data_IF_886454876858
#
_entry.id   IF_886454876858
#
_cell.length_a   1.000
_cell.length_b   1.000
_cell.length_c   1.000
_cell.angle_alpha   90.00
_cell.angle_beta   90.00
_cell.angle_gamma   90.00
#
_symmetry.space_group_name_H-M   'P 1'
#
loop_
_entity.id
_entity.type
_entity.pdbx_description
1 polymer ?
#
# COMPACT_ATOMS: atom_id res chain seq x y z
N UNK A 1 49.00 -8.59 -32.01
CA UNK A 1 47.69 -7.42 -32.03
C UNK A 1 47.32 -7.99 -30.82
N UNK A 2 48.11 -8.66 -29.97
CA UNK A 2 47.16 -8.71 -28.59
C UNK A 2 47.21 -8.31 -27.28
N UNK A 3 48.21 -6.83 -27.64
CA UNK A 3 47.85 -5.91 -26.27
C UNK A 3 46.70 -5.07 -25.47
N UNK A 4 46.01 -4.74 -26.72
CA UNK A 4 45.17 -4.32 -26.41
C UNK A 4 43.96 -4.83 -25.66
N UNK A 5 43.59 -5.90 -25.76
CA UNK A 5 42.60 -6.69 -24.95
C UNK A 5 42.37 -6.61 -23.72
N UNK A 6 43.74 -7.27 -22.68
CA UNK A 6 44.08 -7.32 -21.84
C UNK A 6 43.53 -5.74 -20.89
N UNK A 7 44.36 -4.93 -21.43
CA UNK A 7 44.40 -3.28 -21.07
C UNK A 7 43.19 -2.77 -20.57
N UNK A 8 41.98 -3.53 -21.59
CA UNK A 8 40.25 -3.15 -21.50
C UNK A 8 39.86 -3.35 -20.51
N UNK A 9 39.81 -4.64 -20.14
CA UNK A 9 39.08 -5.71 -19.01
C UNK A 9 39.51 -5.40 -17.85
N UNK A 10 40.77 -4.96 -17.61
CA UNK A 10 41.44 -4.61 -16.10
C UNK A 10 40.81 -2.92 -15.92
N UNK A 11 40.43 -1.96 -16.71
CA UNK A 11 39.79 -0.57 -16.74
C UNK A 11 38.72 -1.01 -16.13
N UNK A 12 37.47 -1.96 -17.20
CA UNK A 12 36.75 -2.17 -16.81
C UNK A 12 36.07 -2.77 -15.22
N UNK A 13 36.81 -3.54 -14.72
CA UNK A 13 36.95 -4.16 -13.75
C UNK A 13 37.04 -3.17 -12.28
N UNK A 14 37.69 -2.14 -12.50
CA UNK A 14 38.51 -0.99 -11.67
C UNK A 14 37.09 -0.11 -11.41
N UNK A 15 36.82 0.32 -13.16
CA UNK A 15 35.37 1.22 -12.92
C UNK A 15 34.12 0.08 -12.51
N UNK A 16 34.31 -0.66 -12.04
CA UNK A 16 32.81 -1.70 -12.21
C UNK A 16 33.27 -1.78 -10.15
N UNK A 17 34.17 -1.78 -9.67
CA UNK A 17 34.53 -2.04 -8.47
C UNK A 17 33.92 -0.90 -7.67
N UNK A 18 34.73 0.61 -7.97
CA UNK A 18 34.50 2.14 -8.14
C UNK A 18 33.32 2.14 -7.69
N UNK A 19 32.31 1.95 -8.93
CA UNK A 19 31.06 2.37 -8.66
C UNK A 19 30.33 1.11 -7.69
N UNK A 20 30.65 0.39 -7.39
CA UNK A 20 29.95 -0.73 -6.54
C UNK A 20 30.09 -0.13 -5.35
N UNK A 21 31.32 0.50 -5.03
CA UNK A 21 31.76 1.02 -3.70
C UNK A 21 31.30 2.38 -3.98
N UNK A 22 31.01 3.00 -4.71
CA UNK A 22 30.45 4.80 -4.46
C UNK A 22 29.14 4.25 -4.39
N UNK A 23 28.26 3.04 -4.58
CA UNK A 23 26.54 3.39 -4.33
C UNK A 23 26.33 2.84 -3.19
N UNK A 24 27.45 1.58 -2.69
CA UNK A 24 27.28 1.33 -1.08
C UNK A 24 27.44 2.30 -0.29
N UNK A 25 27.93 3.35 -0.65
CA UNK A 25 29.02 4.82 -0.04
C UNK A 25 27.42 5.04 0.15
N UNK A 26 27.12 5.77 -0.40
CA UNK A 26 25.86 6.68 -0.93
C UNK A 26 24.50 5.80 -0.33
N UNK A 27 24.34 4.82 -0.23
CA UNK A 27 23.54 4.30 -0.02
C UNK A 27 23.45 4.21 1.96
N UNK A 28 24.62 3.78 2.38
CA UNK A 28 25.07 3.78 3.56
C UNK A 28 24.23 5.32 4.08
N UNK A 29 24.84 6.41 3.84
CA UNK A 29 24.07 7.60 4.02
C UNK A 29 23.28 7.85 3.98
N UNK A 30 22.31 7.58 3.29
CA UNK A 30 20.93 7.44 2.75
C UNK A 30 20.48 6.80 4.16
N UNK A 31 20.82 5.57 4.64
CA UNK A 31 20.28 4.80 5.76
C UNK A 31 20.39 5.46 6.92
N UNK A 32 21.65 5.66 6.41
CA UNK A 32 22.04 6.84 8.16
C UNK A 32 20.85 7.75 8.18
N UNK A 33 20.31 8.71 7.33
CA UNK A 33 19.68 9.52 7.20
C UNK A 33 18.21 9.18 7.81
N UNK A 34 17.94 8.02 6.79
CA UNK A 34 16.50 7.46 7.19
C UNK A 34 15.58 7.14 8.44
N UNK A 35 16.89 6.20 9.30
CA UNK A 35 16.88 5.80 10.71
C UNK A 35 16.70 6.44 11.84
N UNK A 36 16.85 8.05 11.38
CA UNK A 36 16.71 9.18 12.34
C UNK A 36 15.46 9.79 12.27
N UNK A 37 15.12 9.43 10.96
CA UNK A 37 12.96 9.91 11.07
C UNK A 37 11.87 8.89 11.80
N UNK A 38 12.08 8.59 13.20
CA UNK A 38 11.32 7.82 13.78
C UNK A 38 9.53 8.26 13.25
N UNK A 39 9.11 7.23 12.39
CA UNK A 39 7.37 6.75 12.19
C UNK A 39 6.58 7.61 13.30
N UNK A 40 6.27 8.75 12.99
CA UNK A 40 5.06 9.14 13.81
C UNK A 40 4.42 8.17 14.57
N UNK A 41 4.51 7.42 15.68
CA UNK A 41 3.21 6.57 15.94
C UNK A 41 2.05 7.34 16.78
N UNK A 42 1.00 7.81 15.75
CA UNK A 42 0.36 8.44 16.48
C UNK A 42 -1.08 7.07 16.44
N UNK A 43 -1.86 6.86 17.31
CA UNK A 43 -2.28 5.39 18.12
C UNK A 43 -3.34 4.96 17.14
N UNK A 44 -3.65 5.97 15.75
CA UNK A 44 -4.13 4.99 14.83
C UNK A 44 -3.66 4.17 13.55
N UNK A 45 -2.20 5.07 13.23
CA UNK A 45 -1.42 4.78 12.17
C UNK A 45 -0.43 3.16 13.25
N UNK A 46 -0.69 2.93 14.53
CA UNK A 46 -0.30 1.88 15.20
C UNK A 46 -1.54 0.32 14.40
N UNK A 47 -2.11 0.61 14.46
CA UNK A 47 -3.37 -0.33 13.87
C UNK A 47 -3.20 -0.79 12.50
N UNK A 48 -3.00 0.19 12.22
CA UNK A 48 -2.89 0.06 10.12
C UNK A 48 -1.26 -0.20 10.15
N UNK A 49 -0.36 -0.16 10.89
CA UNK A 49 1.11 -0.90 10.91
C UNK A 49 1.13 -2.10 11.37
N UNK A 50 -0.01 -2.87 12.72
CA UNK A 50 -0.10 -3.82 12.72
C UNK A 50 -0.74 -4.79 11.89
N UNK A 51 -1.61 -4.48 11.39
CA UNK A 51 -2.40 -4.87 10.67
C UNK A 51 -1.36 -5.13 9.44
N UNK A 52 -0.96 -4.17 8.57
CA UNK A 52 -0.05 -4.55 7.59
C UNK A 52 1.58 -5.31 7.71
N UNK A 53 1.93 -5.05 9.06
CA UNK A 53 3.52 -6.03 9.28
C UNK A 53 2.38 -7.48 10.10
N UNK A 54 1.40 -7.64 10.03
CA UNK A 54 0.92 -8.92 10.24
C UNK A 54 0.37 -9.63 8.93
N UNK A 55 -0.55 -9.48 8.33
CA UNK A 55 -0.79 -9.38 6.96
C UNK A 55 0.46 -10.12 5.63
N UNK A 56 1.90 -8.82 6.46
CA UNK A 56 3.00 -9.31 5.35
C UNK A 56 3.77 -10.39 6.25
N UNK A 57 3.33 -11.06 7.15
CA UNK A 57 3.84 -11.89 8.19
C UNK A 57 3.44 -13.54 7.38
N UNK A 58 2.49 -13.38 6.75
CA UNK A 58 1.65 -14.55 6.67
C UNK A 58 1.18 -14.46 5.11
N UNK A 59 1.96 -15.50 3.96
CA UNK A 59 1.59 -15.03 2.55
C UNK A 59 0.12 -15.25 2.30
N UNK A 60 -0.21 -16.53 2.91
CA UNK A 60 -1.81 -16.78 2.79
C UNK A 60 -2.90 -15.87 3.49
N UNK A 61 -2.70 -15.06 4.58
CA UNK A 61 -3.70 -14.42 5.11
C UNK A 61 -3.19 -12.88 3.78
N UNK A 62 -2.02 -12.13 4.11
CA UNK A 62 -1.88 -10.96 2.52
C UNK A 62 -2.62 -11.66 1.27
N UNK A 63 -2.70 -12.37 0.98
CA UNK A 63 -3.64 -12.84 -0.53
C UNK A 63 -5.28 -12.92 -0.43
N UNK A 64 -5.48 -13.23 1.13
CA UNK A 64 -7.18 -13.19 1.26
C UNK A 64 -7.11 -11.68 1.92
N UNK A 65 -6.46 -10.82 2.42
CA UNK A 65 -6.51 -9.61 2.76
C UNK A 65 -6.76 -8.81 1.50
N UNK A 66 -5.95 -8.58 0.25
CA UNK A 66 -5.67 -7.86 -0.99
C UNK A 66 -7.09 -8.48 -2.01
N UNK A 67 -7.22 -9.47 -1.89
CA UNK A 67 -8.36 -9.81 -2.95
C UNK A 67 -9.99 -9.29 -2.14
N UNK A 68 -9.54 -9.41 -0.39
CA UNK A 68 -11.06 -8.61 0.41
C UNK A 68 -10.96 -7.37 -0.33
N UNK A 69 -10.17 -6.27 -0.51
CA UNK A 69 -9.44 -5.15 -0.25
C UNK A 69 -9.76 -4.38 -1.94
N UNK A 70 -9.65 -5.73 -2.77
CA UNK A 70 -10.29 -5.64 -4.20
C UNK A 70 -11.37 -5.67 -4.38
N UNK A 71 -12.29 -6.46 -3.72
CA UNK A 71 -13.83 -6.68 -3.96
C UNK A 71 -14.84 -5.59 -3.00
N UNK A 72 -13.96 -4.80 -1.79
CA UNK A 72 -14.40 -4.52 -0.83
C UNK A 72 -15.45 -2.91 -2.06
N UNK A 73 -15.20 -2.07 -2.87
CA UNK A 73 -15.35 -1.01 -3.31
C UNK A 73 -17.05 -1.43 -4.20
N UNK A 74 -16.99 -3.02 -4.01
CA UNK A 74 -18.24 -3.02 -5.18
C UNK A 74 -19.06 -3.70 -4.23
N UNK A 75 -19.18 -4.28 -2.74
CA UNK A 75 -20.16 -4.21 -1.77
C UNK A 75 -20.51 -3.36 -1.31
N UNK A 76 -21.95 -3.29 -1.90
CA UNK A 76 -23.23 -2.11 -1.51
C UNK A 76 -23.52 -1.94 0.55
N UNK A 77 -23.73 -3.46 0.74
CA UNK A 77 -24.01 -3.30 2.08
C UNK A 77 -23.56 -3.76 2.81
N UNK A 78 -23.61 -4.12 4.60
CA UNK A 78 -22.93 -4.49 5.42
C UNK A 78 -23.12 -5.81 5.37
N UNK A 79 -24.51 -6.58 5.35
CA UNK A 79 -24.38 -8.05 4.79
C UNK A 79 -23.49 -8.57 4.01
N UNK A 80 -23.18 -8.05 2.98
CA UNK A 80 -22.13 -7.97 2.05
C UNK A 80 -21.06 -8.35 2.45
N UNK A 81 -20.45 -7.21 2.71
CA UNK A 81 -19.71 -7.39 3.11
C UNK A 81 -18.89 -7.45 4.73
N UNK A 82 -19.57 -7.85 5.46
CA UNK A 82 -19.61 -9.25 6.73
C UNK A 82 -19.17 -10.30 6.32
N UNK A 83 -20.14 -10.78 5.00
CA UNK A 83 -20.14 -12.54 4.83
C UNK A 83 -18.75 -12.39 3.42
N UNK A 84 -18.56 -11.23 2.87
CA UNK A 84 -17.36 -11.78 2.23
C UNK A 84 -16.41 -11.18 3.28
N UNK A 85 -16.50 -10.64 4.00
CA UNK A 85 -14.72 -11.09 5.51
C UNK A 85 -14.79 -12.07 6.06
N UNK A 86 -16.07 -13.18 6.25
CA UNK A 86 -16.06 -14.26 6.58
C UNK A 86 -15.30 -15.05 5.95
N UNK A 87 -16.28 -15.22 4.66
CA UNK A 87 -15.31 -16.16 2.96
C UNK A 87 -14.30 -15.85 3.31
N UNK A 88 -13.48 -14.72 2.54
CA UNK A 88 -11.94 -14.63 2.57
C UNK A 88 -11.22 -15.42 3.55
N UNK A 89 -11.84 -15.37 4.70
CA UNK A 89 -10.69 -15.37 6.14
C UNK A 89 -10.95 -16.86 6.85
N UNK A 90 -11.99 -17.65 6.45
CA UNK A 90 -12.01 -18.89 6.84
C UNK A 90 -11.54 -20.17 6.36
N UNK A 91 -10.39 -19.55 5.62
CA UNK A 91 -9.36 -20.85 5.37
C UNK A 91 -8.01 -20.10 5.94
N UNK A 92 -8.05 -19.13 5.97
CA UNK A 92 -7.03 -18.76 6.96
C UNK A 92 -7.43 -18.19 8.48
N UNK A 93 -8.40 -18.87 8.79
CA UNK A 93 -9.05 -18.78 10.44
C UNK A 93 -7.76 -18.29 11.45
N UNK A 94 -7.20 -19.80 11.51
CA UNK A 94 -6.46 -20.70 12.49
C UNK A 94 -5.13 -19.60 12.71
N UNK A 95 -4.74 -18.85 11.21
CA UNK A 95 -3.61 -17.93 11.78
C UNK A 95 -3.86 -16.65 11.77
N UNK A 96 -5.16 -16.19 11.73
CA UNK A 96 -5.80 -14.54 12.70
C UNK A 96 -5.49 -14.46 13.53
N UNK A 97 -5.37 -13.46 14.42
CA UNK A 97 -5.12 -13.16 16.10
C UNK A 97 -6.38 -13.52 16.43
N UNK A 98 -6.58 -14.26 17.28
CA UNK A 98 -7.75 -14.32 18.53
C UNK A 98 -8.48 -13.20 18.14
N UNK A 99 -8.36 -11.89 18.30
CA UNK A 99 -9.23 -11.04 18.48
C UNK A 99 -9.88 -10.66 17.60
N UNK A 100 -9.91 -10.64 16.17
CA UNK A 100 -10.26 -11.09 14.87
C UNK A 100 -11.41 -12.17 14.55
N UNK A 101 -10.60 -13.55 14.70
CA UNK A 101 -11.68 -14.20 15.43
C UNK A 101 -12.92 -14.57 15.79
N UNK A 102 -12.32 -13.67 17.24
CA UNK A 102 -13.69 -13.53 17.91
C UNK A 102 -14.84 -12.26 17.21
N UNK A 103 -14.16 -11.55 16.47
CA UNK A 103 -14.91 -10.95 15.88
C UNK A 103 -15.63 -11.40 14.55
N UNK A 104 -15.25 -11.94 13.93
CA UNK A 104 -15.92 -12.85 12.89
C UNK A 104 -17.72 -13.69 13.61
N UNK A 105 -16.35 -14.37 14.27
CA UNK A 105 -17.68 -15.33 15.14
C UNK A 105 -18.89 -14.43 15.57
N UNK A 106 -18.67 -13.48 16.18
CA UNK A 106 -19.91 -12.86 16.89
C UNK A 106 -20.85 -11.79 15.69
N UNK A 107 -20.12 -11.41 14.14
CA UNK A 107 -20.90 -11.10 13.54
C UNK A 107 -21.79 -11.67 12.61
N UNK A 108 -21.17 -13.46 12.85
CA UNK A 108 -22.58 -14.08 11.96
C UNK A 108 -24.30 -14.12 12.54
N UNK A 109 -24.39 -13.39 13.51
CA UNK A 109 -25.38 -13.51 14.27
C UNK A 109 -26.31 -12.39 14.71
N UNK A 110 -25.42 -10.80 14.32
CA UNK A 110 -25.63 -9.42 15.07
C UNK A 110 -25.77 -8.52 14.22
N UNK A 111 -26.50 -8.09 13.62
CA UNK A 111 -27.23 -7.16 12.83
C UNK A 111 -25.98 -5.44 12.55
N UNK A 112 -26.10 -5.23 14.25
CA UNK A 112 -25.25 -4.40 15.02
C UNK A 112 -23.78 -4.55 14.93
N UNK A 113 -23.24 -5.86 15.20
CA UNK A 113 -21.50 -6.06 15.23
C UNK A 113 -21.25 -6.12 13.74
N UNK A 114 -21.95 -6.78 12.70
CA UNK A 114 -21.86 -7.01 11.06
C UNK A 114 -21.84 -5.73 10.70
N UNK A 115 -22.63 -4.54 10.97
CA UNK A 115 -22.51 -3.13 10.28
C UNK A 115 -21.48 -2.52 11.18
N UNK A 116 -21.07 -2.54 12.46
CA UNK A 116 -19.84 -1.85 12.73
C UNK A 116 -18.39 -2.53 12.49
N UNK A 117 -18.76 -3.84 11.90
CA UNK A 117 -17.30 -4.49 11.29
C UNK A 117 -17.19 -3.99 9.96
N UNK A 118 -18.49 -3.84 8.84
CA UNK A 118 -18.28 -3.42 7.63
C UNK A 118 -17.87 -2.05 7.72
N UNK A 119 -18.33 -1.03 8.29
CA UNK A 119 -17.94 0.51 8.63
C UNK A 119 -16.85 0.39 8.84
N UNK A 120 -16.11 -0.08 10.05
CA UNK A 120 -14.68 -0.23 9.57
C UNK A 120 -13.67 -0.77 9.40
N UNK A 121 -13.90 -1.56 8.14
CA UNK A 121 -13.23 -2.10 6.85
C UNK A 121 -13.25 -1.08 5.84
N UNK A 122 -14.44 -0.58 5.60
CA UNK A 122 -14.24 0.34 4.83
C UNK A 122 -13.75 1.89 4.95
N UNK A 123 -13.90 2.12 6.18
CA UNK A 123 -13.04 3.64 6.92
C UNK A 123 -11.12 3.36 6.46
N UNK A 124 -10.88 1.67 7.32
CA UNK A 124 -9.33 1.52 7.25
C UNK A 124 -9.04 1.48 5.70
N UNK A 125 -9.97 0.80 4.79
CA UNK A 125 -9.33 0.42 3.07
C UNK A 125 -9.14 1.95 2.76
N UNK A 126 -10.05 2.98 3.02
CA UNK A 126 -10.29 4.74 2.33
C UNK A 126 -9.34 5.00 2.91
N UNK A 127 -8.98 5.10 4.10
CA UNK A 127 -7.70 5.54 4.92
C UNK A 127 -6.10 5.19 4.07
N UNK A 128 -6.27 3.63 4.04
CA UNK A 128 -5.34 3.38 2.90
C UNK A 128 -4.71 3.85 1.99
N UNK A 129 -6.17 3.53 1.04
CA UNK A 129 -5.98 4.17 -0.08
C UNK A 129 -5.68 5.82 -0.49
N UNK A 130 -6.05 6.86 0.73
CA UNK A 130 -5.17 7.97 1.10
C UNK A 130 -4.02 8.53 1.26
N UNK A 131 -3.27 7.55 1.43
CA UNK A 131 -1.44 7.60 1.56
C UNK A 131 -1.27 7.76 0.20
N UNK A 132 -1.61 7.12 -1.09
CA UNK A 132 -1.55 6.93 -2.25
C UNK A 132 -2.09 7.75 -3.50
N UNK A 133 -3.42 8.28 -3.01
CA UNK A 133 -3.94 9.14 -3.97
C UNK A 133 -4.06 10.44 -2.64
N UNK A 134 -3.78 11.18 -3.97
CA UNK A 134 -3.64 12.84 -3.18
C UNK A 134 -5.13 13.00 -2.72
N UNK A 135 -6.44 12.88 -3.58
CA UNK A 135 -7.10 13.45 -3.60
C UNK A 135 -8.50 12.74 -4.67
N UNK A 136 -10.09 12.89 -3.93
CA UNK A 136 -10.93 12.38 -5.07
C UNK A 136 -11.19 13.81 -5.66
N UNK A 137 -11.37 14.74 -5.15
CA UNK A 137 -11.82 15.67 -6.11
C UNK A 137 -10.89 17.06 -6.04
N UNK A 138 -10.84 18.21 -7.22
CA UNK A 138 -10.01 18.90 -7.44
C UNK A 138 -9.41 19.65 -6.36
N UNK A 139 -10.65 20.29 -5.21
CA UNK A 139 -10.37 20.94 -4.58
C UNK A 139 -8.78 20.17 -3.26
N UNK A 140 -9.39 18.70 -3.34
CA UNK A 140 -8.35 17.68 -2.64
C UNK A 140 -6.91 17.87 -2.88
N UNK A 141 -6.75 17.90 -3.85
CA UNK A 141 -5.36 17.69 -4.80
C UNK A 141 -5.26 18.80 -5.30
N UNK A 142 -5.66 20.25 -5.01
CA UNK A 142 -4.79 21.69 -4.96
C UNK A 142 -4.57 21.12 -3.58
N UNK A 143 -4.96 21.16 -2.21
CA UNK A 143 -4.67 20.81 -1.14
C UNK A 143 -3.57 20.18 -0.71
N UNK A 144 -3.45 18.87 -1.33
CA UNK A 144 -2.67 18.18 -1.88
C UNK A 144 -1.24 18.88 -2.04
N UNK A 145 -1.08 19.16 -3.31
CA UNK A 145 -0.22 19.84 -4.03
C UNK A 145 0.66 21.36 -3.51
N UNK A 146 -0.12 21.93 -2.84
CA UNK A 146 0.11 22.88 -2.06
C UNK A 146 1.24 22.33 -0.83
N UNK A 147 0.65 21.32 -0.07
CA UNK A 147 1.28 21.03 0.96
C UNK A 147 2.49 20.61 0.71
N UNK A 148 2.50 20.20 -0.53
CA UNK A 148 3.87 18.91 -1.50
C UNK A 148 4.92 20.56 -1.45
N UNK A 149 4.50 21.52 -2.05
CA UNK A 149 5.56 22.65 -2.87
C UNK A 149 6.14 23.27 -1.39
N UNK A 150 4.80 23.49 -0.19
CA UNK A 150 5.58 24.25 0.72
C UNK A 150 6.66 23.35 1.41
N UNK A 151 6.77 22.07 0.82
CA UNK A 151 7.84 21.10 1.88
C UNK A 151 8.72 21.69 0.84
N UNK A 152 8.87 22.15 -0.24
CA UNK A 152 10.02 22.23 -1.49
C UNK A 152 10.16 20.82 -2.34
N UNK A 153 9.10 20.68 -2.15
CA UNK A 153 9.21 18.98 -3.00
C UNK A 153 7.95 19.48 -4.46
N UNK A 154 8.68 19.33 -5.24
CA UNK A 154 7.89 18.87 -6.66
C UNK A 154 6.83 17.65 -6.98
N UNK A 155 5.99 18.05 -7.85
CA UNK A 155 5.19 16.87 -7.95
C UNK A 155 4.95 16.55 -9.28
N UNK A 156 4.28 15.02 -9.54
CA UNK A 156 3.70 15.33 -11.35
C UNK A 156 2.08 14.56 -10.71
N UNK A 157 1.01 14.95 -11.85
CA UNK A 157 -0.22 14.46 -11.46
C UNK A 157 -0.68 13.24 -12.11
N UNK A 158 -1.12 12.14 -11.43
CA UNK A 158 -1.48 11.26 -12.39
C UNK A 158 -2.82 10.90 -12.01
N UNK A 159 -3.85 10.55 -13.56
CA UNK A 159 -5.37 10.46 -12.94
C UNK A 159 -5.62 8.89 -13.27
N UNK A 160 -6.26 8.79 -12.12
CA UNK A 160 -6.87 7.20 -11.48
C UNK A 160 -8.18 7.13 -12.48
N UNK A 161 -8.29 6.22 -13.00
CA UNK A 161 -9.04 5.56 -14.19
C UNK A 161 -9.76 3.75 -13.68
N UNK A 162 -11.01 3.71 -14.21
CA UNK A 162 -10.98 2.01 -14.70
C UNK A 162 -10.15 1.91 -16.34
N UNK A 163 -10.26 0.40 -16.89
CA UNK A 163 -9.66 0.65 -18.18
C UNK A 163 -10.91 1.31 -18.96
N UNK A 164 -10.41 2.01 -19.81
CA UNK A 164 -11.09 2.45 -20.92
C UNK A 164 -11.27 1.38 -22.09
N UNK A 165 -12.72 0.73 -21.84
CA UNK A 165 -13.30 -0.26 -22.79
C UNK A 165 -14.26 0.22 -23.86
N UNK A 166 -14.64 1.42 -24.28
CA UNK A 166 -15.10 2.65 -25.02
C UNK A 166 -14.57 3.73 -25.55
N UNK A 167 -14.59 3.84 -26.33
CA UNK A 167 -14.53 5.23 -27.16
C UNK A 167 -14.84 6.80 -26.15
N UNK A 168 -16.27 6.49 -25.64
CA UNK A 168 -17.12 7.24 -24.55
C UNK A 168 -16.15 7.29 -23.31
N UNK A 169 -15.62 6.67 -22.91
CA UNK A 169 -14.41 6.44 -21.42
C UNK A 169 -13.45 7.18 -22.01
N UNK A 170 -12.56 6.96 -22.91
CA UNK A 170 -11.85 7.70 -23.65
C UNK A 170 -11.88 9.27 -23.28
N UNK A 171 -13.02 9.25 -24.06
CA UNK A 171 -13.27 11.14 -24.23
C UNK A 171 -13.93 11.91 -22.51
N UNK A 172 -13.90 10.73 -21.74
CA UNK A 172 -14.12 11.02 -20.55
C UNK A 172 -12.79 11.21 -19.48
N UNK A 173 -11.43 10.91 -20.00
CA UNK A 173 -10.17 11.02 -19.57
C UNK A 173 -9.33 12.03 -20.69
N UNK A 174 -9.57 12.64 -21.83
CA UNK A 174 -9.48 13.48 -22.07
C UNK A 174 -9.19 15.00 -21.52
#
# INVERSE_FOLDING_TARGET
MAKKSSKKKTATAGSEDWLEQRTQEIGGQLFAEVGRQSTSVFQTRWWEDRLMNWAMGDEAVKLQMFRFVDVLPMLRDHHSISRHLEEYFEEVRDRLPWAVRLGLDLSSGNTILSRALAYNARINAARMARRFIAGSSVTEVLRSVRSMRKSGMAFTLDLLGEATISNADADRYQ
#
